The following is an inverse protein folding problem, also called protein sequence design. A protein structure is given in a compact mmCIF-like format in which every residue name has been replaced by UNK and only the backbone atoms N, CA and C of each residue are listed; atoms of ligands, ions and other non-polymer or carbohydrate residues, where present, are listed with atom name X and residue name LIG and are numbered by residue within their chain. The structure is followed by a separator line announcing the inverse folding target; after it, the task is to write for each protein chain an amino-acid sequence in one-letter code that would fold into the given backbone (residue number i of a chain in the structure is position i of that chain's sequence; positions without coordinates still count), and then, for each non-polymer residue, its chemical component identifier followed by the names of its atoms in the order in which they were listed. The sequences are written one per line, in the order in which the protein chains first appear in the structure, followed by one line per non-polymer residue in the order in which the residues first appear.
data_IF_523229274000
#
_entry.id   IF_523229274000
#
_cell.length_a   1.000
_cell.length_b   1.000
_cell.length_c   1.000
_cell.angle_alpha   90.00
_cell.angle_beta   90.00
_cell.angle_gamma   90.00
#
_symmetry.space_group_name_H-M   'P 1'
#
loop_
_entity.id
_entity.type
_entity.pdbx_description
1 polymer ?
#
# COMPACT_ATOMS: atom_id res chain seq x y z
N UNK A 1 35.17 -10.84 1.76
CA UNK A 1 34.09 -11.54 0.29
C UNK A 1 33.11 -12.26 0.69
N UNK A 2 32.50 -12.32 0.08
CA UNK A 2 30.97 -12.41 0.13
C UNK A 2 30.17 -11.93 1.11
N UNK A 3 28.87 -11.16 0.57
CA UNK A 3 28.39 -11.39 -0.32
C UNK A 3 26.90 -11.15 -0.05
N UNK A 4 25.63 -9.88 -0.39
CA UNK A 4 24.27 -10.09 -0.20
C UNK A 4 24.01 -8.73 -0.03
N UNK A 5 24.06 -8.06 -1.65
CA UNK A 5 23.07 -7.55 -2.33
C UNK A 5 21.68 -7.72 -2.11
N UNK A 6 20.84 -6.85 -1.01
CA UNK A 6 19.46 -7.15 -1.26
C UNK A 6 19.31 -5.68 -0.49
N UNK A 7 19.55 -4.44 -1.46
CA UNK A 7 18.69 -3.01 -1.30
C UNK A 7 17.06 -3.35 -1.35
N UNK A 8 16.42 -3.81 -0.26
CA UNK A 8 15.29 -3.80 -0.23
C UNK A 8 14.60 -2.91 0.68
N UNK A 9 14.47 -1.55 1.04
CA UNK A 9 14.19 -0.69 1.67
C UNK A 9 13.64 -0.98 2.56
N UNK A 10 14.16 -1.28 3.96
CA UNK A 10 13.46 -1.70 4.93
C UNK A 10 12.79 -0.38 5.54
N UNK A 11 11.24 -0.47 4.83
CA UNK A 11 10.20 0.63 5.50
C UNK A 11 9.64 0.57 6.50
N UNK A 12 10.57 0.65 7.52
CA UNK A 12 9.31 0.58 8.92
C UNK A 12 7.87 1.02 8.88
N UNK A 13 7.02 0.53 8.46
CA UNK A 13 5.96 0.85 8.21
C UNK A 13 5.01 1.07 9.32
N UNK A 14 5.48 1.05 10.57
CA UNK A 14 4.48 -0.19 11.85
C UNK A 14 4.41 1.01 12.94
N UNK A 15 3.49 2.77 12.26
CA UNK A 15 2.86 3.55 13.03
C UNK A 15 1.92 4.60 12.68
N UNK A 16 2.45 4.49 10.91
CA UNK A 16 1.74 5.80 10.50
C UNK A 16 1.09 5.07 9.76
N UNK A 17 1.09 4.15 8.79
CA UNK A 17 0.33 3.68 7.55
C UNK A 17 -1.21 3.06 7.71
N UNK A 18 -2.01 3.02 7.21
CA UNK A 18 -3.54 2.15 7.23
C UNK A 18 -3.38 0.93 6.00
N UNK A 19 -3.52 -0.26 6.39
CA UNK A 19 -3.77 -0.97 5.74
C UNK A 19 -4.96 -1.66 5.44
N UNK A 20 -5.44 -1.31 4.23
CA UNK A 20 -6.90 -1.82 3.70
C UNK A 20 -6.80 -3.10 2.57
N UNK A 21 -7.82 -4.32 3.54
CA UNK A 21 -7.79 -5.28 2.44
C UNK A 21 -9.16 -5.23 1.63
N UNK A 22 -8.96 -5.66 0.50
CA UNK A 22 -9.88 -5.24 -0.64
C UNK A 22 -9.83 -6.05 -1.31
N UNK A 23 -11.12 -6.87 -2.28
CA UNK A 23 -11.28 -7.89 -3.13
C UNK A 23 -10.56 -6.94 -4.40
N UNK A 24 -11.65 -5.93 -4.90
CA UNK A 24 -11.02 -5.00 -5.88
C UNK A 24 -10.83 -3.88 -5.58
N UNK A 25 -9.78 -3.00 -6.19
CA UNK A 25 -9.78 -1.61 -5.79
C UNK A 25 -10.81 -0.56 -6.49
N UNK A 26 -11.41 -0.88 -7.81
CA UNK A 26 -12.10 -0.52 -7.79
C UNK A 26 -13.40 -0.43 -7.76
N UNK A 27 -13.64 -0.85 -6.71
CA UNK A 27 -15.31 -0.96 -5.94
C UNK A 27 -15.36 -0.07 -4.68
N UNK A 28 -13.95 0.31 -4.67
CA UNK A 28 -13.61 1.30 -3.50
C UNK A 28 -14.65 2.64 -3.84
N UNK A 29 -15.49 3.59 -3.37
CA UNK A 29 -16.17 4.20 -2.93
C UNK A 29 -15.18 5.95 -3.91
N UNK A 30 -14.01 5.94 -3.45
CA UNK A 30 -12.93 6.76 -3.94
C UNK A 30 -12.91 6.44 -5.34
N UNK A 31 -12.47 5.45 -5.69
CA UNK A 31 -12.28 5.15 -7.08
C UNK A 31 -13.54 5.32 -7.98
N UNK A 32 -14.91 4.53 -7.61
CA UNK A 32 -16.06 4.85 -8.13
C UNK A 32 -16.41 6.61 -8.00
N UNK A 33 -16.19 7.29 -7.44
CA UNK A 33 -16.37 9.19 -7.64
C UNK A 33 -15.22 9.75 -8.34
N UNK A 34 -14.64 8.84 -8.67
CA UNK A 34 -13.15 9.51 -8.92
C UNK A 34 -12.21 10.35 -8.36
N UNK A 35 -12.19 10.17 -7.37
CA UNK A 35 -11.33 11.23 -6.29
C UNK A 35 -10.16 10.09 -6.09
N UNK A 36 -9.85 9.06 -6.22
CA UNK A 36 -8.72 8.02 -6.26
C UNK A 36 -9.12 7.31 -8.11
N UNK A 37 -7.35 7.54 -8.67
CA UNK A 37 -7.00 7.28 -9.76
C UNK A 37 -6.02 6.58 -9.67
N UNK A 38 -5.85 5.30 -10.73
CA UNK A 38 -4.64 4.82 -10.69
C UNK A 38 -3.87 5.45 -11.67
N UNK A 39 -2.47 5.99 -11.33
CA UNK A 39 -1.68 6.61 -12.31
C UNK A 39 -0.39 5.90 -12.95
N UNK A 40 -0.52 4.54 -12.71
CA UNK A 40 0.67 4.18 -13.03
C UNK A 40 0.18 2.32 -12.29
N UNK A 41 0.70 1.11 -13.23
CA UNK A 41 0.77 -0.27 -12.96
C UNK A 41 -0.63 -0.56 -13.38
N UNK A 42 -1.44 -1.64 -12.63
CA UNK A 42 -2.63 -1.95 -12.18
C UNK A 42 -3.34 -1.86 -11.15
N UNK A 43 -4.74 -2.10 -11.12
CA UNK A 43 -5.66 -2.61 -9.81
C UNK A 43 -5.00 -3.60 -9.35
N UNK A 44 -5.89 -3.60 -8.07
CA UNK A 44 -5.60 -4.98 -7.15
C UNK A 44 -7.28 -5.72 -7.58
N UNK A 45 -7.22 -6.87 -7.86
CA UNK A 45 -8.71 -7.25 -8.55
C UNK A 45 -8.22 -9.09 -8.14
N UNK A 46 -9.88 -9.37 -8.03
CA UNK A 46 -10.05 -10.63 -7.55
C UNK A 46 -9.10 -11.75 -8.01
N UNK A 47 -8.82 -11.86 -9.29
CA UNK A 47 -7.50 -12.87 -9.31
C UNK A 47 -6.47 -12.66 -8.48
N UNK A 48 -6.11 -11.95 -7.67
CA UNK A 48 -4.99 -11.44 -6.98
C UNK A 48 -5.61 -12.00 -5.57
N UNK A 49 -6.13 -12.88 -5.53
CA UNK A 49 -6.72 -12.80 -3.96
C UNK A 49 -5.38 -14.16 -2.91
N UNK A 50 -4.83 -14.70 -3.75
CA UNK A 50 -3.48 -15.43 -3.17
C UNK A 50 -1.90 -14.80 -3.82
N UNK A 51 -2.41 -13.40 -4.19
CA UNK A 51 -0.66 -12.85 -4.26
C UNK A 51 -0.67 -11.68 -3.38
N UNK A 52 0.70 -11.71 -2.54
CA UNK A 52 1.55 -11.13 -2.16
C UNK A 52 1.66 -9.32 -2.63
N UNK A 53 0.52 -8.78 -3.25
CA UNK A 53 0.66 -7.57 -3.87
C UNK A 53 0.09 -5.95 -3.13
N UNK A 54 0.48 -4.89 -3.45
CA UNK A 54 -0.22 -3.90 -3.06
C UNK A 54 0.04 -2.57 -4.23
N UNK A 55 -1.66 -1.88 -3.78
CA UNK A 55 -1.72 -1.20 -4.68
C UNK A 55 -1.29 0.19 -3.98
N UNK A 56 -0.18 1.12 -3.94
CA UNK A 56 0.10 2.39 -2.94
C UNK A 56 0.03 3.69 -3.45
N UNK A 57 -0.62 4.50 -2.21
CA UNK A 57 -0.63 5.98 -2.61
C UNK A 57 0.55 6.66 -3.47
N UNK A 58 0.52 7.30 -3.83
CA UNK A 58 1.58 8.49 -5.14
C UNK A 58 2.68 9.23 -4.06
N UNK A 59 1.81 9.77 -3.00
CA UNK A 59 2.92 10.65 -2.33
C UNK A 59 3.87 9.52 -1.06
N UNK A 60 3.15 8.13 -0.65
CA UNK A 60 3.53 6.93 0.19
C UNK A 60 4.59 6.90 -1.07
N UNK A 61 4.56 6.95 -2.23
CA UNK A 61 5.52 5.97 -3.60
C UNK A 61 6.88 7.01 -3.49
N UNK A 62 6.38 8.26 -3.23
CA UNK A 62 7.74 9.50 -3.61
C UNK A 62 8.52 9.47 -2.70
N UNK A 63 7.92 9.60 -1.56
CA UNK A 63 8.34 9.88 -0.07
C UNK A 63 9.21 9.03 -0.05
N UNK A 64 9.13 7.45 -0.29
CA UNK A 64 10.09 6.46 -0.43
C UNK A 64 11.47 6.08 -1.46
N UNK A 65 10.81 6.95 -2.33
CA UNK A 65 11.64 6.79 -3.58
C UNK A 65 11.16 4.87 -4.30
N UNK A 66 10.31 4.68 -3.92
CA UNK A 66 9.26 3.66 -4.68
C UNK A 66 8.60 4.01 -5.79
N UNK A 67 8.91 2.87 -7.18
CA UNK A 67 7.85 2.06 -7.47
C UNK A 67 7.08 1.28 -8.30
N UNK A 68 6.12 0.92 -9.18
CA UNK A 68 5.60 -0.06 -9.73
C UNK A 68 6.96 -1.55 -9.81
N UNK A 69 6.46 -2.75 -9.58
CA UNK A 69 7.66 -3.41 -9.67
C UNK A 69 8.40 -3.38 -8.09
N UNK A 70 8.76 -2.50 -7.54
CA UNK A 70 9.37 -2.53 -6.38
C UNK A 70 8.87 -3.18 -5.16
N UNK A 71 9.50 -4.25 -4.16
CA UNK A 71 9.05 -5.04 -3.32
C UNK A 71 9.28 -4.20 -1.97
N UNK A 72 8.05 -4.25 -0.87
CA UNK A 72 8.25 -3.53 0.59
C UNK A 72 7.83 -4.72 1.79
N UNK A 73 8.29 -4.40 2.51
CA UNK A 73 8.31 -5.10 3.58
C UNK A 73 7.18 -4.41 4.45
N UNK A 74 5.81 -5.24 4.90
CA UNK A 74 5.08 -4.74 5.40
C UNK A 74 5.02 -5.26 7.23
N UNK A 75 5.44 -4.63 7.87
CA UNK A 75 5.07 -5.11 9.08
C UNK A 75 4.11 -4.88 9.84
N UNK A 76 2.95 -6.00 10.61
CA UNK A 76 1.62 -6.13 10.86
C UNK A 76 1.99 -4.97 12.80
N UNK A 77 0.77 -4.50 13.05
CA UNK A 77 0.66 -3.88 13.75
C UNK A 77 1.27 -4.75 15.17
N UNK A 78 1.18 -6.14 15.63
CA UNK A 78 1.71 -6.65 16.54
C UNK A 78 3.02 -7.01 16.59
N UNK A 79 4.37 -6.27 15.36
CA UNK A 79 5.47 -6.64 15.07
C UNK A 79 5.91 -8.18 14.77
N UNK A 80 4.97 -9.23 15.10
CA UNK A 80 5.66 -10.52 14.90
C UNK A 80 6.00 -10.74 13.38
N UNK A 81 5.04 -10.25 13.24
CA UNK A 81 4.61 -11.23 11.14
C UNK A 81 5.38 -9.80 10.10
N UNK A 82 5.81 -9.95 9.29
CA UNK A 82 6.88 -9.30 8.08
C UNK A 82 6.29 -9.78 6.94
N UNK A 83 5.98 -8.85 6.12
CA UNK A 83 5.56 -9.97 4.78
C UNK A 83 5.75 -8.87 3.77
N UNK A 84 6.34 -9.62 2.98
CA UNK A 84 6.78 -8.81 1.38
C UNK A 84 6.42 -8.70 0.48
N UNK A 85 5.64 -7.80 -0.07
CA UNK A 85 4.63 -7.20 -0.89
C UNK A 85 5.34 -6.50 -2.25
N UNK A 86 4.97 -7.05 -3.27
CA UNK A 86 5.41 -6.16 -4.49
C UNK A 86 4.26 -4.86 -5.25
N UNK A 87 4.54 -4.03 -5.19
CA UNK A 87 3.45 -3.05 -5.15
C UNK A 87 3.74 -3.17 -7.27
N UNK A 88 2.23 -3.35 -7.38
CA UNK A 88 1.50 -3.88 -8.76
C UNK A 88 0.78 -2.61 -8.97
N UNK A 89 0.98 -1.16 -8.64
CA UNK A 89 0.35 0.16 -8.84
C UNK A 89 0.08 0.83 -7.82
N UNK A 90 0.52 2.55 -8.44
CA UNK A 90 0.25 3.23 -7.53
C UNK A 90 -0.91 4.25 -8.43
N UNK A 91 -1.62 4.18 -7.21
CA UNK A 91 -2.61 5.36 -7.25
C UNK A 91 -2.69 7.00 -6.46
N UNK A 92 -3.23 8.17 -7.17
CA UNK A 92 -3.29 9.11 -6.80
C UNK A 92 -5.05 9.66 -5.61
N UNK A 93 -4.91 10.00 -4.68
CA UNK A 93 -5.61 10.40 -4.58
C UNK A 93 -6.22 12.17 -3.87
N UNK A 94 -7.50 12.63 -4.31
CA UNK A 94 -7.68 13.71 -3.79
C UNK A 94 -8.30 13.94 -2.34
N UNK A 95 -8.68 13.16 -1.78
CA UNK A 95 -8.96 12.98 -0.49
C UNK A 95 -8.58 13.38 0.36
N UNK A 96 -8.74 14.23 1.74
CA UNK A 96 -8.46 15.33 2.33
C UNK A 96 -8.41 14.25 3.99
N UNK A 97 -7.66 14.48 4.74
CA UNK A 97 -8.12 13.62 6.26
C UNK A 97 -8.54 14.69 6.81
N UNK A 98 -9.67 13.47 7.63
CA UNK A 98 -10.85 14.19 8.28
C UNK A 98 -9.99 14.57 9.38
N UNK A 99 -10.62 16.08 9.87
CA UNK A 99 -10.13 17.14 11.00
C UNK A 99 -8.94 18.04 10.59
N UNK A 100 -8.67 18.60 11.99
CA UNK A 100 -7.65 19.90 12.12
C UNK A 100 -6.08 19.31 11.96
N UNK A 101 -5.98 18.12 13.02
CA UNK A 101 -5.04 17.58 13.41
C UNK A 101 -5.19 15.87 12.94
N UNK A 102 -5.14 15.43 12.22
CA UNK A 102 -5.81 13.78 11.82
C UNK A 102 -4.61 12.97 12.46
N UNK A 103 -4.42 12.06 13.45
CA UNK A 103 -3.36 10.56 13.12
C UNK A 103 -2.82 10.56 11.76
N UNK A 104 -1.75 10.31 11.61
CA UNK A 104 -0.91 9.93 10.59
C UNK A 104 -1.49 8.62 9.62
N UNK A 105 -1.98 7.79 10.59
CA UNK A 105 -2.94 6.58 9.84
C UNK A 105 -4.28 7.21 9.38
N UNK A 106 -4.80 8.42 9.41
CA UNK A 106 -6.25 8.77 9.02
C UNK A 106 -5.35 9.49 7.86
N UNK A 107 -4.60 9.97 7.92
CA UNK A 107 -4.05 10.72 6.05
C UNK A 107 -3.77 10.10 4.98
N UNK A 108 -5.42 9.94 3.73
CA UNK A 108 -4.85 9.59 2.61
C UNK A 108 -4.06 9.38 2.14
N UNK A 109 -2.40 10.38 2.05
CA UNK A 109 -1.74 9.82 1.75
C UNK A 109 -0.87 8.78 1.87
N UNK A 110 -1.32 7.93 3.48
CA UNK A 110 -0.66 6.66 4.17
C UNK A 110 -1.52 5.86 4.09
N UNK A 111 -2.02 5.49 3.39
CA UNK A 111 -3.07 4.25 2.98
C UNK A 111 -2.60 3.54 1.89
N UNK A 112 -2.63 2.41 2.41
CA UNK A 112 -2.41 1.32 1.17
C UNK A 112 -2.93 -0.20 1.22
N UNK A 113 -3.82 -0.38 -0.51
CA UNK A 113 -4.57 -1.36 -0.73
C UNK A 113 -3.84 -2.57 -1.04
N UNK A 114 -4.66 -3.77 -0.08
CA UNK A 114 -3.81 -5.04 -0.45
C UNK A 114 -4.64 -5.83 -0.54
N UNK A 115 -4.55 -7.17 -1.18
CA UNK A 115 -6.19 -8.48 -1.44
C UNK A 115 -6.22 -8.47 0.18
N UNK A 116 -7.37 -8.92 0.62
CA UNK A 116 -7.95 -8.77 1.88
C UNK A 116 -7.44 -10.24 2.33
N UNK A 117 -7.11 -11.72 1.76
CA UNK A 117 -6.71 -12.75 2.04
C UNK A 117 -5.48 -12.31 2.65
N UNK A 118 -4.09 -11.82 2.26
CA UNK A 118 -3.02 -11.40 2.57
C UNK A 118 -2.70 -10.96 4.11
N UNK A 119 -4.34 -10.54 4.41
CA UNK A 119 -4.55 -10.04 5.89
C UNK A 119 -5.02 -11.28 6.83
N UNK A 120 -5.17 -12.14 6.50
CA UNK A 120 -5.92 -13.16 6.89
C UNK A 120 -4.68 -14.34 8.09
N UNK A 121 -3.57 -13.80 7.98
CA UNK A 121 -2.53 -14.39 8.36
C UNK A 121 -2.40 -14.91 9.66
#
# INVERSE_FOLDING_TARGET
MVGGSGSGSEIDMNSSLMIEGVRKTLLQESFKNGKSKIVDGKPITEQMQDQNVALMEKRLAEQNNLKVGDKVKVQSGDKKETLEVEIIGIYETNEQPMGQNPPPMMNPANKLYMPYSTLKN
#
